data_IF_661056705102
#
_entry.id   IF_661056705102
#
_cell.length_a   1.000
_cell.length_b   1.000
_cell.length_c   1.000
_cell.angle_alpha   90.00
_cell.angle_beta   90.00
_cell.angle_gamma   90.00
#
_symmetry.space_group_name_H-M   'P 1'
#
loop_
_entity.id
_entity.type
_entity.pdbx_description
1 polymer ?
#
# COMPACT_ATOMS: atom_id res chain seq x y z
N UNK A 1 62.73 5.59 1.66
CA UNK A 1 61.62 4.94 1.20
C UNK A 1 60.74 5.28 2.16
N UNK A 2 59.40 6.43 1.77
CA UNK A 2 58.25 6.86 2.27
C UNK A 2 57.13 6.21 1.70
N UNK A 3 56.10 6.26 2.98
CA UNK A 3 54.78 5.43 2.56
C UNK A 3 53.89 5.86 1.66
N UNK A 4 53.26 4.41 0.81
CA UNK A 4 51.96 4.99 0.10
C UNK A 4 51.09 5.53 0.95
N UNK A 5 50.16 6.33 0.64
CA UNK A 5 48.86 7.26 1.10
C UNK A 5 47.68 6.64 0.04
N UNK A 6 47.23 5.45 0.59
CA UNK A 6 46.23 4.80 0.20
C UNK A 6 44.56 5.67 0.57
N UNK A 7 44.44 6.56 -0.61
CA UNK A 7 43.12 6.91 -0.87
C UNK A 7 41.95 5.69 -0.54
N UNK A 8 41.04 5.80 0.39
CA UNK A 8 39.97 4.72 0.65
C UNK A 8 38.97 5.83 -0.06
N UNK A 9 38.39 5.43 -1.09
CA UNK A 9 37.24 5.46 -2.28
C UNK A 9 35.95 5.24 -1.03
N UNK A 10 35.13 5.67 -0.40
CA UNK A 10 34.40 5.10 -0.16
C UNK A 10 32.42 5.83 -0.72
N UNK A 11 32.50 5.26 -2.10
CA UNK A 11 31.46 4.93 -2.96
C UNK A 11 30.32 4.74 -2.36
N UNK A 12 29.03 5.51 -1.74
CA UNK A 12 28.04 5.82 -2.02
C UNK A 12 27.10 4.46 -2.12
N UNK A 13 26.79 3.73 -1.20
CA UNK A 13 25.39 2.87 -1.41
C UNK A 13 24.09 3.35 -0.83
N UNK A 14 24.01 4.11 -1.73
CA UNK A 14 22.90 5.26 -1.94
C UNK A 14 21.37 5.04 -2.60
N UNK A 15 21.35 3.71 -3.11
CA UNK A 15 20.22 3.31 -4.26
C UNK A 15 18.94 2.59 -3.20
N UNK A 16 17.65 2.72 -3.44
CA UNK A 16 16.44 2.60 -2.59
C UNK A 16 16.45 3.00 -1.16
N UNK A 17 15.75 4.00 -1.14
CA UNK A 17 15.00 4.31 0.21
C UNK A 17 13.54 5.34 -0.21
N UNK A 18 13.85 5.58 -1.53
CA UNK A 18 12.84 6.57 -1.81
C UNK A 18 11.55 6.55 -1.67
N UNK A 19 11.12 5.17 -2.54
CA UNK A 19 9.40 5.11 -2.87
C UNK A 19 9.20 4.58 -1.34
N UNK A 20 9.46 3.78 -0.68
CA UNK A 20 8.86 3.23 1.11
C UNK A 20 8.26 4.42 1.68
N UNK A 21 9.28 5.63 1.46
CA UNK A 21 8.46 6.82 2.54
C UNK A 21 7.53 7.09 2.16
N UNK A 22 7.36 7.58 0.92
CA UNK A 22 6.06 8.22 0.42
C UNK A 22 4.70 7.06 -0.15
N UNK A 23 5.65 5.94 -0.18
CA UNK A 23 3.66 4.85 0.04
C UNK A 23 3.37 4.57 1.67
N UNK A 24 4.40 4.56 2.58
CA UNK A 24 4.41 4.42 3.51
C UNK A 24 2.85 5.71 4.24
N UNK A 25 3.58 6.71 4.04
CA UNK A 25 2.66 8.15 4.30
C UNK A 25 1.83 7.97 3.90
N UNK A 26 1.32 7.56 2.55
CA UNK A 26 0.13 7.75 1.74
C UNK A 26 -1.04 6.55 2.12
N UNK A 27 -0.50 5.10 2.29
CA UNK A 27 -1.47 4.31 2.64
C UNK A 27 -1.40 5.11 4.32
N UNK A 28 -1.30 5.39 5.43
CA UNK A 28 -1.22 6.06 6.88
C UNK A 28 -2.55 7.10 6.50
N UNK A 29 -2.26 7.84 5.19
CA UNK A 29 -3.73 8.58 5.00
C UNK A 29 -4.79 8.09 4.59
N UNK A 30 -4.66 7.42 3.58
CA UNK A 30 -5.48 6.37 3.38
C UNK A 30 -6.37 5.60 4.30
N UNK A 31 -5.60 4.67 5.17
CA UNK A 31 -6.43 3.86 6.33
C UNK A 31 -6.71 5.28 7.46
N UNK A 32 -6.30 6.37 7.44
CA UNK A 32 -6.94 7.24 8.38
C UNK A 32 -8.28 7.69 7.56
N UNK A 33 -8.75 7.84 6.42
CA UNK A 33 -10.34 7.93 5.87
C UNK A 33 -10.60 7.16 5.79
N UNK A 34 -10.18 6.09 5.88
CA UNK A 34 -11.51 4.38 6.25
C UNK A 34 -12.19 4.65 7.18
N UNK A 35 -13.99 4.65 6.78
CA UNK A 35 -14.95 4.10 7.18
C UNK A 35 -15.08 2.60 7.09
N UNK A 36 -15.45 2.06 8.34
CA UNK A 36 -15.74 0.32 7.59
C UNK A 36 -17.09 0.16 7.58
N UNK A 37 -17.42 -0.50 6.78
CA UNK A 37 -19.29 -0.82 7.23
C UNK A 37 -19.24 -1.67 8.63
N UNK A 38 -20.45 -1.34 9.09
CA UNK A 38 -20.89 -1.96 10.17
C UNK A 38 -20.45 -3.66 10.33
N UNK A 39 -20.75 -4.65 9.34
CA UNK A 39 -20.69 -5.99 8.98
C UNK A 39 -19.33 -6.51 8.86
N UNK A 40 -18.13 -5.38 8.58
CA UNK A 40 -16.95 -5.38 8.16
C UNK A 40 -16.41 -5.69 9.37
N UNK A 41 -15.20 -6.63 9.65
CA UNK A 41 -14.17 -7.22 10.76
C UNK A 41 -13.54 -6.08 11.01
N UNK A 42 -13.04 -5.94 12.51
CA UNK A 42 -12.08 -5.06 12.77
C UNK A 42 -10.97 -4.17 11.81
N UNK A 43 -10.79 -3.22 11.16
CA UNK A 43 -10.17 -3.00 11.10
C UNK A 43 -8.50 -3.49 10.76
N UNK A 44 -8.18 -3.86 12.22
CA UNK A 44 -6.68 -4.93 12.13
C UNK A 44 -6.07 -6.12 12.26
N UNK A 45 -7.51 -6.69 11.48
CA UNK A 45 -7.33 -8.19 11.27
C UNK A 45 -7.13 -8.35 9.41
N UNK A 46 -7.26 -6.76 9.13
CA UNK A 46 -7.34 -7.29 7.48
C UNK A 46 -5.77 -6.99 6.79
N UNK A 47 -5.55 -8.22 6.32
CA UNK A 47 -4.55 -8.24 5.17
C UNK A 47 -4.50 -6.94 3.85
N UNK A 48 -4.06 -5.60 4.00
CA UNK A 48 -4.46 -4.53 3.52
C UNK A 48 -3.11 -4.33 2.65
N UNK A 49 -3.93 -4.40 1.25
CA UNK A 49 -2.93 -4.34 -0.05
C UNK A 49 -3.34 -2.90 -1.15
N UNK A 50 -2.34 -2.37 -1.72
CA UNK A 50 -2.91 -0.77 -2.18
C UNK A 50 -1.34 -1.48 -3.66
N UNK A 51 -2.30 -0.35 -4.52
CA UNK A 51 -1.74 -0.38 -5.70
C UNK A 51 -2.14 0.93 -6.09
N UNK A 52 -0.92 1.46 -7.42
CA UNK A 52 -1.81 2.84 -8.15
C UNK A 52 -2.62 2.18 -9.40
N UNK A 53 -3.49 2.94 -9.74
CA UNK A 53 -4.61 2.02 -10.63
C UNK A 53 -4.38 2.62 -11.82
N UNK A 54 -4.05 1.49 -12.92
CA UNK A 54 -3.57 1.58 -13.99
C UNK A 54 -4.54 2.78 -14.99
N UNK A 55 -5.63 3.10 -14.52
CA UNK A 55 -6.98 3.65 -15.36
C UNK A 55 -6.53 5.46 -14.66
N UNK A 56 -5.96 5.57 -13.77
CA UNK A 56 -6.13 6.86 -12.78
C UNK A 56 -4.70 6.79 -12.33
N UNK A 57 -4.05 7.89 -12.45
CA UNK A 57 -2.12 7.82 -12.08
C UNK A 57 -2.57 8.71 -10.88
N UNK A 58 -4.04 9.39 -10.03
CA UNK A 58 -4.26 9.95 -9.18
C UNK A 58 -4.90 9.26 -8.22
N UNK A 59 -5.23 8.35 -8.72
CA UNK A 59 -6.15 6.92 -8.00
C UNK A 59 -5.27 5.90 -7.03
N UNK A 60 -5.32 5.74 -6.10
CA UNK A 60 -4.84 4.26 -5.29
C UNK A 60 -6.24 3.29 -5.39
N UNK A 61 -5.78 2.36 -5.98
CA UNK A 61 -6.86 0.69 -5.52
C UNK A 61 -6.70 0.09 -3.78
N UNK A 62 -7.08 -0.13 -3.18
CA UNK A 62 -6.98 -0.50 -2.01
C UNK A 62 -7.43 -1.85 -1.75
N UNK A 63 -7.25 -2.97 -1.42
CA UNK A 63 -8.27 -4.38 -1.19
C UNK A 63 -7.82 -5.19 0.26
N UNK A 64 -8.92 -4.93 1.06
CA UNK A 64 -8.34 -5.42 2.35
C UNK A 64 -8.86 -7.05 2.58
N UNK A 65 -8.14 -7.88 2.72
CA UNK A 65 -8.93 -9.16 2.84
C UNK A 65 -8.59 -10.00 4.34
N UNK A 66 -9.19 -10.50 4.40
CA UNK A 66 -8.92 -11.76 5.42
C UNK A 66 -8.90 -12.83 4.97
N UNK A 67 -8.08 -13.76 6.46
CA UNK A 67 -8.38 -15.01 6.22
C UNK A 67 -6.57 -15.20 6.12
N UNK A 68 -5.57 -14.41 6.88
CA UNK A 68 -3.90 -14.29 7.08
C UNK A 68 -3.53 -13.56 7.58
N UNK A 69 -2.20 -13.31 8.36
CA UNK A 69 -2.07 -12.43 9.22
C UNK A 69 -1.87 -11.26 8.85
N UNK A 70 -2.23 -10.18 9.75
CA UNK A 70 -2.19 -8.63 9.64
C UNK A 70 -1.02 -8.41 8.64
N UNK A 71 -1.00 -7.82 7.83
CA UNK A 71 0.25 -7.02 7.07
C UNK A 71 -0.72 -5.79 6.16
N UNK A 72 0.49 -4.67 5.60
CA UNK A 72 0.43 -4.03 4.80
C UNK A 72 1.64 -4.08 3.47
N UNK A 73 0.85 -4.18 2.30
CA UNK A 73 1.77 -3.96 1.01
C UNK A 73 1.11 -3.30 -0.11
N UNK A 74 2.52 -2.49 -0.47
CA UNK A 74 2.30 -2.17 -1.57
C UNK A 74 2.50 -3.05 -3.08
N UNK A 75 1.83 -3.06 -4.05
CA UNK A 75 1.66 -3.84 -4.38
C UNK A 75 1.22 -3.99 -5.96
N UNK A 76 2.35 -4.08 -7.19
CA UNK A 76 2.23 -4.31 -8.76
C UNK A 76 0.53 -4.81 -8.97
N UNK A 77 -0.04 -3.78 -9.74
CA UNK A 77 -1.98 -4.40 -10.03
C UNK A 77 -1.83 -5.99 -10.30
N UNK A 78 -1.13 -6.12 -11.03
CA UNK A 78 -1.29 -7.45 -11.77
C UNK A 78 -1.04 -8.78 -10.23
N UNK A 79 -0.33 -8.15 -9.25
CA UNK A 79 -0.22 -9.10 -8.32
C UNK A 79 -1.06 -8.97 -6.81
N UNK A 80 -2.45 -7.88 -7.16
CA UNK A 80 -3.34 -7.70 -6.26
C UNK A 80 -4.47 -8.84 -6.46
N UNK A 81 -4.30 -9.51 -4.83
CA UNK A 81 -5.85 -10.43 -4.74
C UNK A 81 -6.76 -10.15 -5.45
N UNK A 82 -7.35 -11.16 -6.45
CA UNK A 82 -8.86 -11.00 -7.13
C UNK A 82 -9.53 -11.80 -5.67
N UNK A 83 -10.26 -10.91 -5.20
CA UNK A 83 -11.66 -11.97 -4.05
C UNK A 83 -12.78 -12.10 -4.83
N UNK A 84 -13.97 -13.00 -4.46
CA UNK A 84 -14.89 -12.56 -5.15
C UNK A 84 -15.91 -13.88 -4.40
N UNK A 85 -15.87 -13.75 -3.02
CA UNK A 85 -16.20 -14.46 -1.52
C UNK A 85 -17.89 -14.48 -1.41
N UNK A 86 -18.39 -12.99 -1.81
CA UNK A 86 -19.90 -13.07 -1.55
C UNK A 86 -20.14 -12.72 -0.25
N UNK A 87 -19.34 -11.38 0.59
CA UNK A 87 -19.35 -11.41 2.04
C UNK A 87 -18.52 -9.92 2.20
N UNK A 88 -18.25 -9.89 3.58
CA UNK A 88 -17.27 -8.28 3.62
C UNK A 88 -16.23 -8.85 3.99
N UNK A 89 -16.19 -10.10 3.60
CA UNK A 89 -14.31 -10.77 3.91
C UNK A 89 -13.09 -9.89 3.24
N UNK A 90 -13.85 -9.61 2.22
CA UNK A 90 -13.13 -8.83 1.36
C UNK A 90 -13.61 -7.16 1.39
N UNK A 91 -12.49 -6.20 1.34
CA UNK A 91 -13.04 -4.57 1.35
C UNK A 91 -12.22 -4.17 0.01
N UNK A 92 -12.88 -3.80 -0.80
CA UNK A 92 -12.01 -3.13 -1.85
C UNK A 92 -12.53 -1.44 -1.95
N UNK A 93 -11.57 -0.73 -2.69
CA UNK A 93 -12.16 0.94 -2.74
C UNK A 93 -11.02 1.83 -3.74
N UNK A 94 -11.28 2.75 -3.87
CA UNK A 94 -10.66 3.61 -4.68
C UNK A 94 -10.08 4.93 -4.11
N UNK A 95 -8.99 5.62 -3.47
CA UNK A 95 -8.89 6.63 -3.16
C UNK A 95 -8.39 7.65 -4.15
N UNK A 96 -8.72 8.61 -4.40
CA UNK A 96 -8.31 9.79 -5.02
C UNK A 96 -7.69 10.53 -4.21
N UNK A 97 -6.30 11.02 -4.98
CA UNK A 97 -5.15 11.85 -4.24
C UNK A 97 -5.73 13.29 -4.13
N UNK A 98 -6.10 13.70 -4.99
CA UNK A 98 -6.42 15.18 -5.21
C UNK A 98 -7.40 15.57 -3.78
N UNK A 99 -9.05 14.66 -4.10
CA UNK A 99 -10.12 15.20 -3.68
C UNK A 99 -9.88 14.38 -1.84
N UNK A 100 -9.08 13.68 -1.41
CA UNK A 100 -8.72 12.65 -0.40
C UNK A 100 -10.14 11.79 -0.12
N UNK A 101 -11.22 11.47 -0.55
CA UNK A 101 -11.90 10.82 -0.70
C UNK A 101 -12.54 9.76 -1.59
N UNK A 102 -12.65 8.20 -0.67
CA UNK A 102 -13.16 7.09 -1.13
C UNK A 102 -13.83 7.03 -2.09
N UNK A 103 -13.70 6.23 -2.91
CA UNK A 103 -15.12 5.72 -3.67
C UNK A 103 -15.01 4.06 -3.97
N UNK A 104 -16.02 4.13 -5.08
CA UNK A 104 -16.47 2.32 -5.16
C UNK A 104 -16.08 1.38 -4.20
N UNK A 105 -16.35 1.64 -2.79
CA UNK A 105 -16.08 1.09 -1.98
C UNK A 105 -17.01 -0.22 -1.69
N UNK A 106 -17.10 -1.64 -2.07
CA UNK A 106 -17.13 -2.80 -2.24
C UNK A 106 -17.30 -4.10 -1.06
N UNK A 107 -18.03 -4.39 -1.03
CA UNK A 107 -18.09 -5.76 0.14
C UNK A 107 -17.45 -7.00 -1.14
N UNK A 108 -17.20 -7.36 -0.87
CA UNK A 108 -17.04 -8.93 -1.55
C UNK A 108 -16.32 -10.10 -0.68
#
# INVERSE_FOLDING_TARGET
MKPATFLIAAMLLGGCAHSLSGEEGLMKAIEGSVSLPKEAAPFGRYRRHYTWAKDDPDTVMAVYALGGKPKRLWLPEDEMPIVLDGGCTVVTFRYHLKSKLISDLRCN
#
